data_IF_042625713389
#
_entry.id   IF_042625713389
#
_cell.length_a   1.000
_cell.length_b   1.000
_cell.length_c   1.000
_cell.angle_alpha   90.00
_cell.angle_beta   90.00
_cell.angle_gamma   90.00
#
_symmetry.space_group_name_H-M   'P 1'
#
loop_
_entity.id
_entity.type
_entity.pdbx_description
1 polymer ?
#
# COMPACT_ATOMS: atom_id res chain seq x y z
N UNK A 1 20.58 -12.14 18.95
CA UNK A 1 20.14 -12.72 18.16
C UNK A 1 19.58 -12.37 16.68
N UNK A 2 19.85 -13.60 16.20
CA UNK A 2 20.06 -13.67 14.34
C UNK A 2 18.31 -13.47 14.16
N UNK A 3 17.83 -12.40 13.51
CA UNK A 3 16.52 -11.49 13.58
C UNK A 3 16.07 -11.68 11.46
N UNK A 4 15.48 -12.90 11.17
CA UNK A 4 14.71 -13.14 10.29
C UNK A 4 13.75 -12.04 10.39
N UNK A 5 13.54 -11.67 8.83
CA UNK A 5 12.20 -10.77 8.10
C UNK A 5 10.94 -11.26 8.72
N UNK A 6 10.73 -12.36 8.53
CA UNK A 6 9.90 -12.98 9.34
C UNK A 6 9.15 -12.46 10.31
N UNK A 7 10.70 -12.50 11.64
CA UNK A 7 10.32 -12.28 12.79
C UNK A 7 10.22 -11.12 12.83
N UNK A 8 11.00 -10.42 12.30
CA UNK A 8 11.10 -8.57 12.13
C UNK A 8 9.65 -7.82 11.58
N UNK A 9 8.92 -8.27 10.82
CA UNK A 9 7.12 -8.24 10.33
C UNK A 9 6.77 -8.68 12.00
N UNK A 10 6.64 -9.87 12.27
CA UNK A 10 5.39 -10.19 13.29
C UNK A 10 6.04 -9.32 14.78
N UNK A 11 7.25 -8.75 14.83
CA UNK A 11 7.72 -8.34 16.38
C UNK A 11 7.36 -6.89 15.98
N UNK A 12 7.26 -5.95 14.86
CA UNK A 12 6.80 -4.69 14.31
C UNK A 12 5.47 -4.93 14.77
N UNK A 13 4.40 -5.33 13.82
CA UNK A 13 3.21 -5.68 13.83
C UNK A 13 2.73 -5.99 15.28
N UNK A 14 3.33 -6.84 15.98
CA UNK A 14 2.74 -6.59 17.49
C UNK A 14 2.95 -5.78 18.31
N UNK A 15 4.37 -4.87 18.32
CA UNK A 15 4.23 -3.31 18.79
C UNK A 15 3.33 -2.39 18.21
N UNK A 16 3.64 -2.46 17.18
CA UNK A 16 2.44 -1.52 16.76
C UNK A 16 0.55 -1.42 17.26
N UNK A 17 0.61 -3.61 17.08
CA UNK A 17 -1.25 -3.41 17.88
C UNK A 17 -1.00 -2.58 19.10
N UNK A 18 0.12 -3.03 19.65
CA UNK A 18 0.51 -2.97 21.69
C UNK A 18 -0.01 -1.13 21.92
N UNK A 19 0.24 -0.38 20.49
CA UNK A 19 0.22 0.81 20.10
C UNK A 19 -0.93 1.56 19.80
N UNK A 20 -1.75 0.39 19.85
CA UNK A 20 -3.46 0.44 19.11
C UNK A 20 -3.32 1.26 17.41
N UNK A 21 -2.21 1.03 16.80
CA UNK A 21 -2.11 1.25 15.84
C UNK A 21 -2.17 0.07 14.86
N UNK A 22 -3.54 -0.26 13.97
CA UNK A 22 -3.77 -1.54 13.06
C UNK A 22 -4.54 -1.20 12.09
N UNK A 23 -4.00 -2.10 11.15
CA UNK A 23 -4.64 -1.21 9.65
C UNK A 23 -4.50 -2.85 8.85
N UNK A 24 -4.73 -2.16 7.69
CA UNK A 24 -4.17 -2.97 6.33
C UNK A 24 -2.92 -1.77 5.89
N UNK A 25 -3.19 -0.43 5.50
CA UNK A 25 -1.91 0.49 5.54
C UNK A 25 -0.66 0.05 6.39
N UNK A 26 -1.02 0.10 7.73
CA UNK A 26 0.02 -0.47 8.70
C UNK A 26 0.97 -1.47 8.57
N UNK A 27 0.16 -2.46 8.10
CA UNK A 27 0.61 -3.80 7.65
C UNK A 27 1.29 -3.92 6.60
N UNK A 28 1.04 -2.96 5.36
CA UNK A 28 1.46 -2.50 3.88
C UNK A 28 3.38 -1.98 4.72
N UNK A 29 3.19 -1.48 5.36
CA UNK A 29 4.20 -0.11 5.54
C UNK A 29 5.32 -1.43 6.59
N UNK A 30 4.60 -1.78 7.32
CA UNK A 30 5.74 -2.87 7.81
C UNK A 30 6.18 -3.88 7.44
N UNK A 31 5.33 -4.63 6.20
CA UNK A 31 6.12 -5.86 5.76
C UNK A 31 6.81 -4.86 4.31
N UNK A 32 6.68 -3.16 3.97
CA UNK A 32 7.61 -3.27 2.46
C UNK A 32 8.69 -2.52 3.45
N UNK A 33 9.08 -1.92 4.29
CA UNK A 33 10.00 -1.65 5.47
C UNK A 33 10.42 -3.20 5.59
N UNK A 34 10.56 -4.06 5.79
CA UNK A 34 11.17 -5.37 6.05
C UNK A 34 11.71 -6.03 5.10
N UNK A 35 10.94 -5.82 4.22
CA UNK A 35 11.60 -6.67 2.43
C UNK A 35 12.93 -5.26 2.15
N UNK A 36 12.57 -4.46 2.69
CA UNK A 36 13.53 -3.14 2.11
C UNK A 36 14.81 -3.84 2.87
N UNK A 37 14.76 -3.89 4.14
CA UNK A 37 15.43 -4.39 4.97
C UNK A 37 16.25 -5.80 5.35
N UNK A 38 15.54 -6.41 4.40
CA UNK A 38 15.84 -7.75 3.84
C UNK A 38 17.05 -7.51 2.28
N UNK A 39 16.23 -6.96 1.60
CA UNK A 39 17.54 -6.47 0.33
C UNK A 39 18.80 -6.03 0.61
N UNK A 40 18.54 -4.76 1.73
CA UNK A 40 19.66 -4.26 2.17
C UNK A 40 20.68 -5.25 2.88
N UNK A 41 20.14 -6.65 3.43
CA UNK A 41 21.34 -6.91 3.83
C UNK A 41 21.19 -7.06 5.40
N UNK A 42 20.23 -6.11 6.10
CA UNK A 42 20.02 -6.53 7.55
C UNK A 42 19.54 -7.68 8.36
N UNK A 43 18.90 -8.26 7.16
CA UNK A 43 18.64 -9.72 8.17
C UNK A 43 19.41 -11.00 7.80
N UNK A 44 19.48 -11.77 8.84
CA UNK A 44 19.91 -12.69 8.69
C UNK A 44 19.45 -14.13 7.55
N UNK A 45 18.39 -13.80 7.30
CA UNK A 45 17.86 -14.45 5.61
C UNK A 45 18.35 -13.62 4.34
N UNK A 46 18.91 -12.66 4.74
CA UNK A 46 19.02 -11.59 3.34
C UNK A 46 20.61 -12.19 2.47
N UNK A 47 20.06 -12.11 1.16
CA UNK A 47 20.78 -12.72 0.47
C UNK A 47 21.62 -11.32 0.00
N UNK A 48 22.56 -11.10 0.74
CA UNK A 48 23.78 -9.32 0.45
C UNK A 48 24.19 -9.81 -1.08
N UNK A 49 23.28 -8.92 -2.08
CA UNK A 49 24.31 -8.79 -3.43
C UNK A 49 25.56 -7.54 -3.63
N UNK A 50 26.37 -8.06 -3.84
CA UNK A 50 27.26 -7.13 -4.50
C UNK A 50 26.88 -6.97 -5.85
N UNK A 51 26.93 -6.17 -6.28
CA UNK A 51 26.59 -5.44 -8.03
C UNK A 51 27.23 -5.27 -8.68
N UNK A 52 28.55 -5.04 -7.72
CA UNK A 52 29.78 -4.32 -8.75
C UNK A 52 29.79 -3.19 -9.77
N UNK A 53 28.49 -2.40 -9.44
CA UNK A 53 28.41 -1.09 -9.99
C UNK A 53 29.40 0.12 -9.54
N UNK A 54 30.16 0.68 -10.95
CA UNK A 54 30.41 2.04 -11.07
C UNK A 54 29.71 2.91 -10.32
N UNK A 55 30.33 4.06 -9.66
CA UNK A 55 29.31 5.13 -9.10
C UNK A 55 28.46 5.70 -10.03
N UNK A 56 28.50 5.82 -11.04
CA UNK A 56 28.09 6.68 -12.46
C UNK A 56 26.64 6.41 -12.79
N UNK A 57 26.29 4.31 -13.13
CA UNK A 57 25.63 3.66 -12.39
C UNK A 57 24.70 3.66 -11.41
N UNK A 58 24.92 3.26 -10.72
CA UNK A 58 24.73 3.26 -9.23
C UNK A 58 23.46 4.93 -9.04
N UNK A 59 24.10 6.02 -9.54
CA UNK A 59 23.45 7.46 -9.09
C UNK A 59 22.47 7.53 -10.50
N UNK A 60 22.66 7.38 -11.63
CA UNK A 60 21.64 6.58 -12.83
C UNK A 60 20.13 6.11 -11.94
N UNK A 61 20.50 4.47 -11.59
CA UNK A 61 19.70 3.78 -10.74
C UNK A 61 18.79 4.74 -9.60
N UNK A 62 19.69 5.14 -8.94
CA UNK A 62 18.82 6.16 -7.79
C UNK A 62 18.40 7.28 -8.03
N UNK A 63 18.64 7.39 -9.28
CA UNK A 63 17.78 8.83 -10.10
C UNK A 63 16.67 7.93 -10.66
N UNK A 64 16.58 7.04 -11.43
CA UNK A 64 15.50 6.42 -11.97
C UNK A 64 14.34 5.69 -10.58
N UNK A 65 15.00 5.16 -9.46
CA UNK A 65 14.18 5.05 -8.70
C UNK A 65 13.40 5.83 -7.84
N UNK A 66 13.80 7.20 -7.56
CA UNK A 66 13.12 8.04 -7.27
C UNK A 66 12.27 8.69 -8.48
N UNK A 67 12.72 8.31 -9.33
CA UNK A 67 11.29 8.94 -10.31
C UNK A 67 10.16 7.99 -10.62
N UNK A 68 10.49 6.51 -10.19
CA UNK A 68 9.37 5.59 -10.12
C UNK A 68 8.74 5.67 -9.16
N UNK A 69 9.53 5.57 -8.12
CA UNK A 69 8.35 6.28 -6.78
C UNK A 69 7.29 7.27 -6.67
N UNK A 70 7.98 7.95 -7.65
CA UNK A 70 7.11 9.58 -7.76
C UNK A 70 5.73 9.13 -8.65
N UNK A 71 6.28 8.54 -9.63
CA UNK A 71 5.56 7.78 -10.38
C UNK A 71 4.01 7.32 -10.06
N UNK A 72 4.84 5.96 -9.01
CA UNK A 72 3.96 5.26 -8.25
C UNK A 72 2.87 5.91 -7.79
N UNK A 73 3.26 6.82 -7.04
CA UNK A 73 2.72 7.86 -5.84
C UNK A 73 1.70 8.49 -6.35
N UNK A 74 2.04 9.02 -7.53
CA UNK A 74 1.14 10.07 -8.65
C UNK A 74 0.18 9.18 -8.78
N UNK A 75 -0.20 8.24 -9.78
CA UNK A 75 -0.79 6.59 -9.94
C UNK A 75 -1.64 6.26 -9.14
N UNK A 76 -0.96 5.80 -7.26
CA UNK A 76 -1.97 5.32 -6.26
C UNK A 76 -3.02 6.70 -5.79
N UNK A 77 -2.41 7.80 -5.66
CA UNK A 77 -3.46 9.16 -5.83
C UNK A 77 -4.71 9.17 -6.90
N UNK A 78 -4.07 9.18 -8.06
CA UNK A 78 -5.18 9.29 -9.01
C UNK A 78 -6.31 8.24 -8.81
N UNK A 79 -5.79 6.87 -8.50
CA UNK A 79 -6.47 5.83 -8.40
C UNK A 79 -7.15 5.74 -7.10
N UNK A 80 -7.00 5.74 -6.00
CA UNK A 80 -7.69 6.82 -5.05
C UNK A 80 -8.64 7.57 -5.17
N UNK A 81 -8.67 8.65 -5.95
CA UNK A 81 -9.99 9.65 -6.31
C UNK A 81 -10.55 9.32 -7.30
N UNK A 82 -10.43 7.98 -8.53
CA UNK A 82 -11.24 7.76 -8.56
C UNK A 82 -12.25 6.64 -8.35
N UNK A 83 -11.60 5.64 -7.31
CA UNK A 83 -11.98 4.72 -6.34
C UNK A 83 -13.46 5.86 -5.45
N UNK A 84 -13.07 6.92 -5.23
CA UNK A 84 -13.71 7.96 -4.43
C UNK A 84 -15.29 8.47 -4.65
N UNK A 85 -14.63 8.63 -6.20
CA UNK A 85 -15.57 9.30 -7.28
C UNK A 85 -16.72 8.46 -7.40
N UNK A 86 -16.31 7.31 -7.98
CA UNK A 86 -17.02 6.13 -8.69
C UNK A 86 -17.66 5.61 -7.04
N UNK A 87 -17.36 5.67 -5.92
CA UNK A 87 -18.15 5.31 -5.06
C UNK A 87 -19.43 6.42 -4.29
N UNK A 88 -19.09 7.15 -4.49
CA UNK A 88 -19.87 8.35 -4.36
C UNK A 88 -20.82 8.35 -5.58
N UNK A 89 -20.76 8.05 -6.81
CA UNK A 89 -22.00 7.95 -8.00
C UNK A 89 -22.70 6.54 -7.66
N UNK A 90 -21.87 5.46 -7.40
CA UNK A 90 -22.54 4.03 -7.07
C UNK A 90 -23.72 4.53 -5.92
N UNK A 91 -23.17 5.16 -4.54
CA UNK A 91 -24.04 5.69 -3.36
C UNK A 91 -25.17 6.39 -4.35
N UNK A 92 -25.20 7.97 -4.91
CA UNK A 92 -25.90 8.24 -5.71
C UNK A 92 -27.36 7.60 -6.43
N UNK A 93 -26.75 6.48 -7.41
CA UNK A 93 -27.20 5.94 -8.34
C UNK A 93 -28.18 4.84 -7.25
N UNK A 94 -27.41 4.10 -6.32
CA UNK A 94 -28.46 3.55 -5.33
C UNK A 94 -29.42 4.17 -4.69
N UNK A 95 -29.55 5.17 -4.50
CA UNK A 95 -29.94 6.43 -3.84
C UNK A 95 -31.48 6.27 -4.74
N UNK A 96 -30.98 6.86 -5.93
CA UNK A 96 -32.12 7.03 -7.44
C UNK A 96 -33.08 5.66 -7.26
N UNK A 97 -32.22 4.87 -7.44
CA UNK A 97 -32.97 3.49 -7.56
C UNK A 97 -34.09 3.12 -6.62
N UNK A 98 -33.44 3.27 -5.36
CA UNK A 98 -34.54 2.80 -4.51
C UNK A 98 -35.58 4.20 -4.05
N UNK A 99 -35.49 5.75 -4.43
CA UNK A 99 -36.44 6.04 -4.79
C UNK A 99 -37.32 5.81 -6.01
N UNK A 100 -37.10 5.53 -6.87
CA UNK A 100 -37.43 4.68 -8.06
C UNK A 100 -38.77 3.69 -7.59
N UNK A 101 -38.37 3.06 -7.11
CA UNK A 101 -38.63 1.40 -6.76
C UNK A 101 -40.13 1.96 -5.68
N UNK A 102 -39.65 3.12 -5.03
CA UNK A 102 -40.75 3.19 -3.82
C UNK A 102 -41.70 4.16 -4.23
N UNK A 103 -41.73 4.97 -4.72
CA UNK A 103 -42.48 5.23 -5.82
C UNK A 103 -43.26 4.54 -6.97
N UNK A 104 -42.80 3.62 -7.45
CA UNK A 104 -43.72 2.44 -8.40
C UNK A 104 -44.15 1.43 -7.61
N UNK A 105 -43.86 1.09 -5.92
CA UNK A 105 -44.77 0.72 -5.20
C UNK A 105 -46.08 0.96 -5.27
N UNK A 106 -45.94 2.25 -4.45
CA UNK A 106 -47.06 3.01 -4.62
C UNK A 106 -47.97 3.77 -4.98
N UNK A 107 -47.76 3.41 -6.72
CA UNK A 107 -48.46 3.48 -7.51
C UNK A 107 -49.16 3.02 -8.08
N UNK A 108 -48.67 1.33 -7.72
CA UNK A 108 -49.37 -0.06 -8.17
C UNK A 108 -50.29 -0.13 -6.98
N UNK A 109 -50.16 0.25 -5.65
CA UNK A 109 -50.78 -0.46 -5.05
C UNK A 109 -51.91 0.14 -4.20
#
# INVERSE_FOLDING_TARGET
METTTHDAIRHDLNARKAMGESGEIVRSEVIARAMLDQDLGYHSDSLRHDYGLDEATRDRLIAHARQDAANAQGNALAAYKAAISAKRVALALGLINAGLLTWVLVRLG
#
